data_IF_976138605095
#
_entry.id   IF_976138605095
#
_cell.length_a   1.000
_cell.length_b   1.000
_cell.length_c   1.000
_cell.angle_alpha   90.00
_cell.angle_beta   90.00
_cell.angle_gamma   90.00
#
_symmetry.space_group_name_H-M   'P 1'
#
loop_
_entity.id
_entity.type
_entity.pdbx_description
1 polymer ?
#
# COMPACT_ATOMS: atom_id res chain seq x y z
N UNK A 1 -14.96 -2.63 19.87
CA UNK A 1 -14.98 -1.30 19.08
C UNK A 1 -13.13 -1.48 19.21
N UNK A 2 -12.75 -2.61 18.32
CA UNK A 2 -11.65 -2.49 18.35
C UNK A 2 -11.07 -1.11 17.06
N UNK A 3 -9.56 -0.87 17.84
CA UNK A 3 -8.83 -0.22 16.49
C UNK A 3 -8.49 -1.34 15.85
N UNK A 4 -8.91 -1.61 14.78
CA UNK A 4 -7.98 -2.29 13.53
C UNK A 4 -6.29 -1.66 13.31
N UNK A 5 -5.39 -1.85 13.56
CA UNK A 5 -4.15 -1.57 13.07
C UNK A 5 -3.88 -2.61 11.54
N UNK A 6 -4.61 -1.61 10.82
CA UNK A 6 -3.95 -2.25 9.24
C UNK A 6 -2.66 -1.64 9.11
N UNK A 7 -1.54 -2.28 9.32
CA UNK A 7 -0.15 -1.90 8.62
C UNK A 7 -0.22 -2.28 6.82
N UNK A 8 -0.83 -1.74 5.76
CA UNK A 8 -0.73 -1.81 4.54
C UNK A 8 0.74 -0.91 4.34
N UNK A 9 1.37 -1.94 4.24
CA UNK A 9 3.18 -1.78 3.73
C UNK A 9 2.38 -1.48 2.21
N UNK A 10 2.09 -0.57 1.81
CA UNK A 10 2.00 -0.29 0.50
C UNK A 10 3.45 0.00 0.01
N UNK A 11 4.04 -1.05 -1.15
CA UNK A 11 4.92 -0.47 -2.20
C UNK A 11 4.99 -0.05 -2.83
N UNK A 12 4.51 1.84 -3.22
CA UNK A 12 4.37 2.21 -3.97
C UNK A 12 5.77 3.17 -4.79
N UNK A 13 6.19 2.00 -5.50
CA UNK A 13 7.25 2.82 -6.63
C UNK A 13 6.61 3.70 -7.20
N UNK A 14 6.52 5.25 -6.76
CA UNK A 14 6.06 6.69 -7.21
C UNK A 14 6.68 6.61 -9.03
N UNK A 15 6.09 6.66 -9.70
CA UNK A 15 5.97 6.43 -10.99
C UNK A 15 5.44 7.47 -12.08
N UNK A 16 6.20 8.66 -12.08
CA UNK A 16 6.31 9.49 -13.15
C UNK A 16 7.58 9.02 -13.88
N UNK A 17 7.28 8.67 -15.41
CA UNK A 17 8.33 8.50 -16.26
C UNK A 17 9.16 7.54 -15.87
N UNK A 18 9.48 6.63 -16.57
CA UNK A 18 10.55 5.65 -16.83
C UNK A 18 11.16 5.48 -15.91
N UNK A 19 11.52 5.39 -14.74
CA UNK A 19 12.60 4.98 -14.13
C UNK A 19 12.38 3.78 -13.57
N UNK A 20 13.63 3.25 -14.46
CA UNK A 20 13.60 1.86 -14.21
C UNK A 20 14.17 1.82 -12.59
N UNK A 21 13.50 0.40 -11.66
CA UNK A 21 14.00 -0.11 -10.61
C UNK A 21 15.21 0.07 -10.44
N UNK A 22 16.34 0.81 -9.24
CA UNK A 22 17.83 0.30 -9.19
C UNK A 22 18.06 -1.47 -9.33
N UNK A 23 18.81 -1.59 -9.80
CA UNK A 23 19.51 -2.74 -9.65
C UNK A 23 19.14 -3.44 -7.97
N UNK A 24 19.17 -2.64 -7.19
CA UNK A 24 18.99 -3.38 -5.97
C UNK A 24 17.68 -3.29 -5.37
N UNK A 25 16.57 -2.65 -5.87
CA UNK A 25 14.98 -2.28 -5.82
C UNK A 25 14.66 -3.25 -6.73
N UNK A 26 15.38 -4.12 -7.54
CA UNK A 26 14.98 -5.15 -8.43
C UNK A 26 14.96 -6.26 -7.89
N UNK A 27 16.19 -6.74 -7.29
CA UNK A 27 16.11 -7.81 -6.32
C UNK A 27 15.66 -7.95 -5.42
N UNK A 28 15.52 -6.51 -5.14
CA UNK A 28 14.21 -6.56 -3.24
C UNK A 28 12.78 -7.05 -3.82
N UNK A 29 12.08 -6.49 -5.22
CA UNK A 29 11.29 -6.77 -5.08
C UNK A 29 10.99 -8.19 -5.80
N UNK A 30 12.10 -9.07 -6.51
CA UNK A 30 12.43 -9.90 -6.72
C UNK A 30 12.04 -11.16 -5.21
N UNK A 31 12.94 -10.73 -3.94
CA UNK A 31 13.20 -11.94 -3.03
C UNK A 31 11.64 -11.64 -2.54
N UNK A 32 10.58 -10.38 -2.54
CA UNK A 32 9.35 -9.79 -1.34
C UNK A 32 8.95 -10.80 -2.51
N UNK A 33 8.21 -11.40 -3.84
CA UNK A 33 7.56 -11.88 -4.53
C UNK A 33 7.53 -13.38 -4.04
N UNK A 34 8.62 -13.57 -3.59
CA UNK A 34 9.36 -15.37 -2.80
C UNK A 34 8.68 -15.22 -1.64
N UNK A 35 8.08 -14.47 -0.75
CA UNK A 35 7.56 -14.01 0.33
C UNK A 35 5.93 -14.66 1.01
N UNK A 36 5.60 -15.53 1.94
CA UNK A 36 4.28 -15.92 1.87
C UNK A 36 3.31 -15.10 2.02
N UNK A 37 2.34 -15.47 1.70
CA UNK A 37 1.48 -14.64 1.56
C UNK A 37 1.63 -13.57 0.51
N UNK A 38 3.08 -12.97 -0.06
CA UNK A 38 2.85 -12.02 -1.26
C UNK A 38 1.72 -12.39 -2.25
N UNK A 39 1.11 -11.08 -2.77
CA UNK A 39 0.45 -11.23 -4.01
C UNK A 39 0.81 -10.69 -5.11
N UNK A 40 0.74 -10.95 -6.34
CA UNK A 40 1.36 -10.10 -7.31
C UNK A 40 0.59 -9.64 -8.36
N UNK A 41 -0.31 -8.39 -8.49
CA UNK A 41 -1.59 -7.82 -8.73
C UNK A 41 -0.82 -7.93 -10.43
N UNK A 42 -1.80 -7.39 -11.73
CA UNK A 42 -1.52 -7.86 -12.95
C UNK A 42 -0.91 -6.89 -13.73
N UNK A 43 -0.72 -5.72 -12.72
CA UNK A 43 -0.72 -4.27 -13.65
C UNK A 43 0.87 -3.27 -12.45
N UNK A 44 1.35 -4.99 -12.05
CA UNK A 44 2.96 -4.96 -11.49
C UNK A 44 3.19 -4.48 -10.02
N UNK A 45 2.24 -4.17 -9.30
CA UNK A 45 2.11 -4.12 -8.04
C UNK A 45 2.40 -5.06 -6.81
N UNK A 46 3.16 -5.43 -5.81
CA UNK A 46 3.39 -6.63 -4.89
C UNK A 46 2.63 -6.27 -3.68
N UNK A 47 1.32 -6.92 -3.39
CA UNK A 47 0.51 -6.27 -1.73
C UNK A 47 0.75 -8.30 -1.17
N UNK A 48 0.45 -7.75 0.08
CA UNK A 48 0.33 -8.72 1.26
C UNK A 48 -0.81 -7.97 2.45
N UNK A 49 -2.02 -9.21 2.06
CA UNK A 49 -2.87 -8.87 3.20
C UNK A 49 -3.00 -9.70 4.84
N UNK A 50 -2.48 -8.64 5.54
CA UNK A 50 -2.06 -8.96 6.78
C UNK A 50 -3.25 -8.80 7.93
N UNK A 51 -4.66 -8.06 7.70
CA UNK A 51 -5.74 -8.45 8.20
C UNK A 51 -6.79 -7.90 6.87
N UNK A 52 -7.97 -8.57 6.57
CA UNK A 52 -8.79 -7.94 5.92
C UNK A 52 -9.82 -7.76 6.73
N UNK A 53 -10.98 -6.71 6.51
CA UNK A 53 -12.01 -6.38 6.73
C UNK A 53 -13.15 -7.79 6.01
N UNK A 54 -14.22 -7.67 7.50
CA UNK A 54 -15.27 -9.02 6.56
C UNK A 54 -15.55 -9.61 5.12
N UNK A 55 -15.55 -10.38 4.40
CA UNK A 55 -15.90 -10.50 3.39
C UNK A 55 -17.40 -9.76 2.61
N UNK A 56 -18.08 -9.18 2.90
CA UNK A 56 -19.10 -7.92 2.91
C UNK A 56 -18.55 -6.79 2.79
N UNK A 57 -17.27 -6.73 3.99
CA UNK A 57 -17.00 -5.24 3.91
C UNK A 57 -16.85 -4.58 2.78
N UNK A 58 -17.40 -3.35 2.07
CA UNK A 58 -16.95 -2.20 0.90
C UNK A 58 -15.75 -1.84 0.46
N UNK A 59 -15.37 -2.11 -0.51
CA UNK A 59 -13.55 -1.36 -1.00
C UNK A 59 -14.10 -0.22 -1.55
N UNK A 60 -13.54 0.49 -1.29
CA UNK A 60 -13.46 2.09 -1.92
C UNK A 60 -13.52 2.15 -3.23
N UNK A 61 -14.71 2.61 -4.00
CA UNK A 61 -14.61 2.89 -5.43
C UNK A 61 -13.44 4.34 -5.47
N UNK A 62 -13.04 4.60 -6.68
CA UNK A 62 -12.11 5.14 -7.50
C UNK A 62 -12.43 6.97 -6.70
N UNK A 63 -13.12 7.54 -6.09
CA UNK A 63 -13.64 8.88 -5.48
C UNK A 63 -13.91 8.39 -4.30
N UNK A 64 -14.02 7.70 -3.70
CA UNK A 64 -14.41 6.89 -2.10
C UNK A 64 -13.12 7.62 -1.21
N UNK A 65 -13.63 8.79 -0.36
CA UNK A 65 -12.81 9.58 0.59
C UNK A 65 -12.82 8.21 1.83
N UNK A 66 -11.39 7.32 1.65
CA UNK A 66 -11.10 6.77 2.92
C UNK A 66 -10.26 7.54 3.67
N UNK A 67 -10.56 7.03 5.40
CA UNK A 67 -9.43 7.21 6.04
C UNK A 67 -8.40 6.38 6.81
N UNK A 68 -7.43 6.41 6.10
CA UNK A 68 -6.35 5.23 6.92
C UNK A 68 -5.08 5.73 7.81
N UNK A 69 -4.41 4.68 8.59
CA UNK A 69 -3.03 5.04 8.64
C UNK A 69 -2.27 4.26 8.12
N UNK A 70 -0.93 4.89 7.76
CA UNK A 70 -0.01 4.26 6.82
C UNK A 70 1.32 4.54 7.83
N UNK A 71 2.59 4.11 6.69
CA UNK A 71 3.69 3.83 7.20
C UNK A 71 4.56 3.75 6.01
N UNK A 72 5.25 4.89 5.21
CA UNK A 72 5.97 5.11 3.94
C UNK A 72 7.55 4.74 4.53
N UNK A 73 7.85 3.85 3.84
CA UNK A 73 9.31 3.09 4.02
C UNK A 73 10.04 2.96 2.77
N UNK A 74 11.29 3.50 2.52
CA UNK A 74 12.16 3.06 1.70
C UNK A 74 12.33 1.84 1.84
N UNK A 75 13.42 1.03 0.57
CA UNK A 75 13.80 -0.07 0.54
C UNK A 75 14.66 -0.50 2.01
N UNK A 76 15.62 0.37 2.53
CA UNK A 76 16.69 0.20 3.34
C UNK A 76 15.98 0.57 4.77
N UNK A 77 14.34 0.55 4.81
CA UNK A 77 13.75 0.99 5.97
C UNK A 77 13.97 2.35 6.52
N UNK A 78 14.47 3.53 5.70
CA UNK A 78 14.22 4.81 6.11
C UNK A 78 13.00 5.00 6.54
N UNK A 79 12.20 5.59 7.44
CA UNK A 79 10.61 6.11 7.23
C UNK A 79 10.61 7.59 6.74
N UNK A 80 10.05 7.93 4.84
CA UNK A 80 9.95 8.96 4.54
C UNK A 80 8.58 9.80 5.09
N UNK A 81 7.22 8.84 5.62
CA UNK A 81 6.29 9.27 6.19
C UNK A 81 5.39 8.61 6.79
N UNK A 82 4.92 8.69 7.93
CA UNK A 82 4.14 8.16 8.49
C UNK A 82 2.64 9.17 9.53
N UNK A 83 1.45 8.53 9.40
CA UNK A 83 0.46 8.74 10.21
C UNK A 83 0.65 8.65 11.64
N UNK A 84 0.98 7.76 11.87
CA UNK A 84 1.76 6.94 13.37
C UNK A 84 2.38 8.45 14.28
N UNK A 85 3.45 8.67 12.91
CA UNK A 85 4.14 10.06 14.23
C UNK A 85 3.72 11.38 14.36
N UNK A 86 2.71 11.65 12.85
CA UNK A 86 1.52 12.64 13.69
C UNK A 86 0.11 12.58 14.17
N UNK A 87 -0.06 11.28 15.26
CA UNK A 87 -0.97 11.18 15.87
C UNK A 87 -2.41 11.29 15.34
N UNK A 88 -2.74 11.51 13.72
CA UNK A 88 -3.86 10.98 13.13
C UNK A 88 -4.01 11.04 12.19
N UNK A 89 -5.17 9.96 11.26
CA UNK A 89 -4.99 9.33 10.38
C UNK A 89 -5.22 10.49 8.73
N UNK A 90 -4.78 9.83 7.80
CA UNK A 90 -4.67 10.58 6.56
C UNK A 90 -6.07 10.37 5.41
N UNK A 91 -6.67 11.47 5.19
CA UNK A 91 -7.48 11.01 4.12
C UNK A 91 -7.48 11.21 2.83
N UNK A 92 -7.63 9.97 2.29
CA UNK A 92 -7.46 9.82 0.57
C UNK A 92 -8.80 9.04 -0.25
N UNK A 93 -8.11 9.67 -1.88
CA UNK A 93 -9.54 8.69 -2.47
C UNK A 93 -8.14 8.46 -3.84
N UNK A 94 -8.83 6.88 -4.29
CA UNK A 94 -8.09 6.34 -5.12
C UNK A 94 -7.46 6.84 -6.15
N UNK A 95 -8.19 7.80 -6.75
CA UNK A 95 -7.50 8.72 -8.14
C UNK A 95 -6.80 9.89 -7.82
N UNK A 96 -6.47 10.17 -6.36
CA UNK A 96 -6.00 11.16 -5.81
C UNK A 96 -4.47 10.56 -5.34
N UNK A 97 -4.13 9.77 -5.85
CA UNK A 97 -2.70 8.85 -5.18
C UNK A 97 -2.08 8.29 -5.92
N UNK A 98 -0.96 7.65 -5.79
CA UNK A 98 -0.23 7.24 -6.96
C UNK A 98 -0.35 6.09 -7.14
N UNK A 99 -0.16 4.98 -8.42
CA UNK A 99 -0.77 4.20 -9.13
C UNK A 99 -1.05 2.41 -8.08
N UNK A 100 0.22 2.46 -7.34
CA UNK A 100 0.17 1.91 -6.51
C UNK A 100 -0.88 1.59 -5.07
N UNK A 101 -1.19 3.02 -4.69
CA UNK A 101 -1.82 3.49 -3.79
C UNK A 101 -3.19 2.82 -4.28
N UNK A 102 -3.60 3.64 -5.60
CA UNK A 102 -4.83 3.09 -6.06
C UNK A 102 -5.28 1.99 -6.35
N UNK A 103 -4.29 1.19 -6.75
CA UNK A 103 -4.67 -0.37 -7.12
C UNK A 103 -4.94 -0.75 -5.58
N UNK A 104 -3.96 -0.59 -4.35
CA UNK A 104 -3.45 -1.41 -3.10
C UNK A 104 -5.30 -1.00 -2.47
N UNK A 105 -5.83 -0.12 -2.39
CA UNK A 105 -6.90 0.35 -1.89
C UNK A 105 -8.19 0.37 -2.32
N UNK A 106 -8.18 -0.25 -3.87
CA UNK A 106 -9.16 -1.06 -4.50
C UNK A 106 -9.20 -2.51 -3.96
N UNK A 107 -8.27 -3.38 -3.29
CA UNK A 107 -8.02 -4.57 -2.66
C UNK A 107 -8.55 -4.61 -1.51
N UNK A 108 -8.48 -3.46 -0.72
CA UNK A 108 -9.07 -3.45 0.69
C UNK A 108 -10.37 -3.70 1.21
N UNK A 109 -10.64 -4.14 2.06
CA UNK A 109 -12.22 -3.90 3.04
C UNK A 109 -12.28 -3.38 3.67
N UNK A 110 -13.15 -2.55 4.18
CA UNK A 110 -13.96 -2.09 5.56
C UNK A 110 -13.67 -3.28 6.42
#
# INVERSE_FOLDING_TARGET
RGLGLLALLALGAAGAARAQTTPEGQLWLEAKAGEPGVIKHPEGLYYKIIHSGPKQGRSPGPGDKTRCHYVGKLIDGTVFDSTYDRGRTALFAPNQVIKGWKIAMQEMRE
#
